data_IF_720502089699
#
_entry.id   IF_720502089699
#
_cell.length_a   1.000
_cell.length_b   1.000
_cell.length_c   1.000
_cell.angle_alpha   90.00
_cell.angle_beta   90.00
_cell.angle_gamma   90.00
#
_symmetry.space_group_name_H-M   'P 1'
#
loop_
_entity.id
_entity.type
_entity.pdbx_description
1 polymer ?
#
# COMPACT_ATOMS: atom_id res chain seq x y z
N UNK A 1 26.11 -22.07 -8.50
CA UNK A 1 25.74 -21.68 -7.56
C UNK A 1 26.73 -20.84 -6.81
N UNK A 2 26.31 -20.03 -5.86
CA UNK A 2 26.97 -19.11 -5.07
C UNK A 2 28.06 -19.38 -4.13
N UNK A 3 29.64 -19.60 -4.07
CA UNK A 3 30.32 -20.13 -2.98
C UNK A 3 30.25 -19.93 -1.50
N UNK A 4 30.11 -18.35 -1.49
CA UNK A 4 29.88 -17.92 0.01
C UNK A 4 28.55 -17.15 0.01
N UNK A 5 27.44 -17.82 0.58
CA UNK A 5 26.07 -17.13 0.40
C UNK A 5 26.12 -15.82 1.76
N UNK A 6 26.53 -16.31 2.56
CA UNK A 6 27.09 -15.53 3.73
C UNK A 6 27.53 -14.22 3.56
N UNK A 7 28.90 -14.01 2.93
CA UNK A 7 29.35 -12.70 2.66
C UNK A 7 28.63 -12.33 1.28
N UNK A 8 28.20 -12.76 0.20
CA UNK A 8 26.81 -12.56 -0.66
C UNK A 8 25.71 -11.59 -0.04
N UNK A 9 25.19 -12.59 1.03
CA UNK A 9 24.24 -11.72 1.66
C UNK A 9 24.48 -10.39 2.61
N UNK A 10 25.71 -10.05 2.58
CA UNK A 10 25.54 -9.42 3.77
C UNK A 10 26.08 -8.20 2.48
N UNK A 11 26.69 -8.56 1.29
CA UNK A 11 26.97 -7.30 0.79
C UNK A 11 25.89 -7.01 -0.42
N UNK A 12 24.80 -7.94 -0.83
CA UNK A 12 23.28 -7.70 -0.89
C UNK A 12 22.68 -6.73 -0.09
N UNK A 13 22.51 -7.14 1.19
CA UNK A 13 22.15 -5.75 2.37
C UNK A 13 22.69 -4.77 2.40
N UNK A 14 24.18 -4.52 2.23
CA UNK A 14 24.83 -3.52 2.34
C UNK A 14 24.34 -2.07 0.75
N UNK A 15 24.45 -3.01 -0.51
CA UNK A 15 23.96 -2.31 -1.66
C UNK A 15 22.59 -1.90 -1.40
N UNK A 16 21.92 -2.82 -0.88
CA UNK A 16 20.47 -2.22 -0.97
C UNK A 16 20.34 -0.85 0.07
N UNK A 17 21.09 -1.08 0.84
CA UNK A 17 21.29 0.49 1.91
C UNK A 17 21.49 1.52 1.88
N UNK A 18 22.67 1.62 0.34
CA UNK A 18 23.10 2.35 -0.36
C UNK A 18 22.53 2.95 -1.21
N UNK A 19 21.11 2.48 -1.37
CA UNK A 19 20.24 3.11 -2.30
C UNK A 19 19.22 3.41 -1.54
N UNK A 20 19.01 4.50 -1.39
CA UNK A 20 17.28 5.21 -0.89
C UNK A 20 16.48 5.10 -1.98
N UNK A 21 14.98 4.95 -1.25
CA UNK A 21 13.88 4.48 -1.88
C UNK A 21 13.75 5.87 -2.47
N UNK A 22 13.42 5.78 -4.12
CA UNK A 22 13.09 7.12 -5.32
C UNK A 22 11.52 6.55 -5.56
N UNK A 23 10.72 7.46 -5.17
CA UNK A 23 9.32 7.37 -4.89
C UNK A 23 8.92 7.60 -6.05
N UNK A 24 9.50 8.77 -6.49
CA UNK A 24 9.24 9.20 -8.02
C UNK A 24 9.52 7.73 -9.39
N UNK A 25 11.16 7.31 -9.06
CA UNK A 25 11.35 6.52 -9.96
C UNK A 25 10.49 5.09 -9.42
N UNK A 26 10.07 4.68 -8.27
CA UNK A 26 9.32 3.54 -8.20
C UNK A 26 7.96 3.82 -8.77
N UNK A 27 7.35 4.68 -8.64
CA UNK A 27 6.30 4.84 -9.19
C UNK A 27 6.20 4.93 -10.69
N UNK A 28 7.15 5.57 -11.69
CA UNK A 28 7.20 5.69 -12.82
C UNK A 28 7.24 4.19 -13.01
N UNK A 29 8.34 2.98 -12.77
CA UNK A 29 8.94 1.72 -12.99
C UNK A 29 7.37 0.74 -12.92
N UNK A 30 6.86 0.98 -11.46
CA UNK A 30 5.55 0.43 -11.48
C UNK A 30 4.59 0.55 -12.43
N UNK A 31 3.96 1.99 -12.98
CA UNK A 31 3.36 2.23 -13.96
C UNK A 31 3.78 1.41 -15.35
N UNK A 32 4.84 1.72 -15.35
CA UNK A 32 5.43 0.85 -16.81
C UNK A 32 4.93 -0.42 -17.06
N UNK A 33 5.95 -1.21 -15.91
CA UNK A 33 5.33 -2.47 -15.62
C UNK A 33 3.55 -2.94 -15.60
N UNK A 34 2.82 -1.95 -14.86
CA UNK A 34 1.84 -1.91 -15.00
C UNK A 34 0.74 -1.85 -16.46
N UNK A 35 1.24 -1.10 -17.64
CA UNK A 35 0.81 -0.59 -18.69
C UNK A 35 1.35 -2.02 -19.53
N UNK A 36 2.92 -1.91 -19.83
CA UNK A 36 2.78 -3.72 -19.91
C UNK A 36 2.42 -4.45 -20.03
N UNK A 37 1.97 -5.03 -18.66
CA UNK A 37 1.07 -6.54 -17.92
C UNK A 37 -0.18 -6.31 -18.57
N UNK A 38 -0.91 -4.88 -18.86
CA UNK A 38 -2.43 -4.70 -20.12
C UNK A 38 -1.82 -4.90 -21.42
N UNK A 39 -0.78 -4.41 -21.45
CA UNK A 39 -0.87 -4.74 -23.29
C UNK A 39 -0.48 -6.26 -24.09
N UNK A 40 -0.13 -6.97 -22.56
CA UNK A 40 -0.02 -8.71 -22.54
C UNK A 40 -1.40 -8.88 -22.56
N UNK A 41 -2.18 -8.37 -21.51
CA UNK A 41 -3.42 -9.17 -21.90
C UNK A 41 -3.63 -9.97 -20.28
N UNK A 42 -2.98 -9.31 -19.27
CA UNK A 42 -2.70 -9.87 -18.29
C UNK A 42 -3.63 -9.41 -16.86
N UNK A 43 -4.32 -8.03 -17.42
CA UNK A 43 -5.09 -7.10 -16.63
C UNK A 43 -6.18 -6.46 -18.04
N UNK A 44 -7.59 -6.41 -17.38
CA UNK A 44 -8.56 -6.05 -18.46
C UNK A 44 -7.81 -4.46 -19.36
N UNK A 45 -8.61 -4.09 -20.32
CA UNK A 45 -8.56 -2.99 -20.76
C UNK A 45 -9.14 -1.61 -20.55
N UNK A 46 -9.02 -0.44 -20.76
CA UNK A 46 -9.93 0.66 -20.24
C UNK A 46 -11.00 0.44 -20.58
N UNK A 47 -11.33 -0.61 -22.07
CA UNK A 47 -12.14 -0.22 -22.81
C UNK A 47 -12.20 -1.67 -23.62
N UNK A 48 -13.53 -2.50 -23.35
CA UNK A 48 -13.57 -3.75 -24.17
C UNK A 48 -13.64 -3.53 -25.67
N UNK A 49 -14.04 -2.13 -26.39
CA UNK A 49 -14.40 -1.43 -27.68
C UNK A 49 -12.86 -0.99 -28.05
N UNK A 50 -12.12 -0.89 -27.22
CA UNK A 50 -10.88 -0.61 -27.83
C UNK A 50 -10.14 -0.93 -29.13
N UNK A 51 -11.50 -1.43 -30.23
CA UNK A 51 -11.01 -1.76 -31.42
C UNK A 51 -10.57 -0.46 -32.32
N UNK A 52 -8.67 -0.59 -32.59
CA UNK A 52 -7.88 0.30 -34.03
C UNK A 52 -8.92 1.21 -34.01
N UNK A 53 -9.07 2.53 -33.59
CA UNK A 53 -8.68 4.11 -34.37
C UNK A 53 -8.46 5.27 -33.11
N UNK A 54 -7.49 5.07 -32.44
CA UNK A 54 -7.19 6.43 -31.87
C UNK A 54 -5.63 6.36 -31.47
N UNK A 55 -4.76 6.15 -32.51
CA UNK A 55 -3.14 7.18 -32.91
C UNK A 55 -3.58 8.29 -32.54
N UNK A 56 -2.86 9.12 -31.89
CA UNK A 56 -2.67 10.14 -31.82
C UNK A 56 -3.96 11.23 -30.18
N UNK A 57 -3.27 10.91 -28.78
CA UNK A 57 -3.16 11.64 -28.18
C UNK A 57 -2.45 11.25 -27.20
N UNK A 58 -1.25 11.37 -26.66
CA UNK A 58 0.16 11.56 -26.19
C UNK A 58 -0.69 11.25 -24.21
N UNK A 59 -1.53 10.35 -24.23
CA UNK A 59 -2.01 10.31 -22.85
C UNK A 59 -0.66 9.51 -22.14
N UNK A 60 0.36 10.01 -21.61
CA UNK A 60 1.55 9.89 -20.98
C UNK A 60 0.76 9.33 -19.59
N UNK A 61 0.61 8.13 -19.45
CA UNK A 61 1.36 7.68 -18.43
C UNK A 61 1.24 8.45 -16.98
N UNK A 62 -0.35 8.02 -16.13
CA UNK A 62 0.45 8.28 -14.68
C UNK A 62 -1.34 7.67 -14.02
N UNK A 63 -1.09 6.67 -14.43
CA UNK A 63 -3.38 6.15 -14.08
C UNK A 63 -3.39 5.96 -12.62
N UNK A 64 -2.56 5.39 -11.66
CA UNK A 64 -1.97 5.57 -10.35
C UNK A 64 -1.72 6.99 -9.61
N UNK A 65 -1.11 7.70 -10.07
CA UNK A 65 -0.67 8.81 -9.60
C UNK A 65 -2.15 10.14 -9.67
N UNK A 66 -2.97 9.59 -10.60
CA UNK A 66 -3.84 10.87 -10.91
C UNK A 66 -5.12 10.43 -10.34
N UNK A 67 -5.30 8.82 -9.53
CA UNK A 67 -6.20 8.16 -8.96
C UNK A 67 -6.11 8.65 -7.67
N UNK A 68 -4.87 8.77 -7.20
CA UNK A 68 -4.08 8.96 -5.25
C UNK A 68 -4.39 10.49 -5.49
N UNK A 69 -3.86 11.28 -6.17
CA UNK A 69 -4.34 13.03 -6.48
C UNK A 69 -5.53 13.39 -6.09
N UNK A 70 -6.50 12.71 -7.05
CA UNK A 70 -7.76 13.00 -6.95
C UNK A 70 -8.80 12.34 -5.92
N UNK A 71 -8.20 11.57 -5.09
CA UNK A 71 -8.88 10.72 -4.20
C UNK A 71 -8.21 11.89 -3.14
N UNK A 72 -7.05 11.90 -3.07
CA UNK A 72 -6.37 12.77 -1.49
C UNK A 72 -7.44 14.05 -1.75
N UNK A 73 -7.41 14.66 -3.13
CA UNK A 73 -8.05 16.41 -2.97
C UNK A 73 -9.88 16.16 -2.05
N UNK A 74 -10.57 15.26 -2.89
CA UNK A 74 -11.65 14.70 -2.36
C UNK A 74 -11.74 14.68 -1.04
N UNK A 75 -11.10 13.81 -0.07
CA UNK A 75 -10.94 13.23 1.16
C UNK A 75 -10.34 14.46 1.86
N UNK A 76 -9.48 15.38 1.70
CA UNK A 76 -9.28 16.26 2.27
C UNK A 76 -10.20 17.72 2.40
N UNK A 77 -11.11 18.02 1.21
CA UNK A 77 -12.21 18.58 0.70
C UNK A 77 -13.37 18.37 1.99
N UNK A 78 -13.41 16.91 2.66
CA UNK A 78 -13.99 16.73 2.91
C UNK A 78 -13.89 16.53 4.86
N UNK A 79 -11.99 16.80 4.57
CA UNK A 79 -11.49 16.71 5.94
C UNK A 79 -11.91 14.70 6.43
N UNK A 80 -12.04 13.60 5.71
CA UNK A 80 -11.56 12.52 5.56
C UNK A 80 -10.19 12.20 6.27
N UNK A 81 -9.50 12.36 7.53
CA UNK A 81 -7.95 11.61 7.58
C UNK A 81 -8.00 10.04 6.86
N UNK A 82 -7.44 10.08 5.92
CA UNK A 82 -7.13 8.81 5.43
C UNK A 82 -5.65 8.54 5.14
N UNK A 83 -4.82 7.22 4.80
CA UNK A 83 -3.75 6.51 5.35
C UNK A 83 -3.66 5.71 3.77
N UNK A 84 -3.15 6.06 2.77
CA UNK A 84 -3.07 4.81 1.45
C UNK A 84 -2.16 3.48 1.92
N UNK A 85 -2.19 2.50 2.20
CA UNK A 85 -1.84 1.30 3.17
C UNK A 85 -1.07 0.27 1.84
N UNK A 86 -0.94 -0.96 2.23
CA UNK A 86 -0.64 -2.21 0.55
C UNK A 86 0.53 -2.11 0.08
N UNK A 87 -0.08 -2.48 -1.01
CA UNK A 87 1.06 -2.54 -1.89
C UNK A 87 1.28 -1.13 -2.38
N UNK A 88 0.33 -0.17 -2.32
CA UNK A 88 0.94 1.03 -2.84
C UNK A 88 1.94 1.98 -1.91
N UNK A 89 1.70 1.42 -0.62
CA UNK A 89 2.61 2.13 0.74
C UNK A 89 4.41 1.14 0.20
N UNK A 90 4.36 0.02 -0.13
CA UNK A 90 5.17 -0.78 -0.15
C UNK A 90 6.38 -0.40 -1.41
N UNK A 91 5.94 0.46 -2.00
CA UNK A 91 6.52 1.28 -3.71
C UNK A 91 7.14 2.13 -2.86
N UNK A 92 6.72 3.22 -1.48
CA UNK A 92 7.70 4.48 -1.24
C UNK A 92 8.72 3.77 -0.46
N UNK A 93 8.98 3.03 0.15
CA UNK A 93 10.03 2.74 1.39
C UNK A 93 10.69 1.00 0.99
N UNK A 94 10.03 0.75 -0.04
CA UNK A 94 10.50 -0.70 -0.51
C UNK A 94 11.14 -0.87 -1.52
N UNK A 95 11.31 -1.95 -2.47
CA UNK A 95 11.31 -2.36 -4.07
C UNK A 95 9.89 -2.37 -4.52
N UNK A 96 9.99 -1.21 -5.62
CA UNK A 96 8.87 -1.40 -6.39
C UNK A 96 8.30 -2.42 -7.14
N UNK A 97 7.35 -3.33 -7.07
CA UNK A 97 6.45 -4.40 -7.12
C UNK A 97 5.14 -4.23 -7.93
N UNK A 98 4.61 -4.44 -8.80
CA UNK A 98 3.32 -4.92 -9.25
C UNK A 98 2.38 -5.33 -8.23
N UNK A 99 1.31 -4.33 -8.10
CA UNK A 99 0.46 -4.38 -7.65
C UNK A 99 -0.88 -3.90 -7.98
N UNK A 100 -2.44 -4.35 -8.48
CA UNK A 100 -3.50 -3.95 -8.83
C UNK A 100 -4.38 -3.17 -8.60
N UNK A 101 -4.44 -2.82 -6.97
CA UNK A 101 -5.24 -2.29 -6.44
C UNK A 101 -4.37 -1.08 -5.40
N UNK A 102 -5.69 -0.54 -4.94
CA UNK A 102 -5.30 0.70 -4.02
C UNK A 102 -5.98 0.08 -2.91
N UNK A 103 -5.60 0.01 -1.81
CA UNK A 103 -5.88 -0.21 -0.32
C UNK A 103 -5.75 1.15 0.52
N UNK A 104 -6.89 1.51 0.84
CA UNK A 104 -7.10 2.99 1.66
C UNK A 104 -7.70 2.70 3.19
N UNK A 105 -6.86 3.22 4.02
CA UNK A 105 -7.87 3.26 5.37
C UNK A 105 -8.08 4.79 5.46
N UNK A 106 -9.64 5.07 6.27
CA UNK A 106 -10.35 6.06 5.92
C UNK A 106 -10.50 6.18 7.72
N UNK A 107 -9.88 7.37 8.36
CA UNK A 107 -10.30 7.53 9.87
C UNK A 107 -11.83 7.72 10.19
N UNK A 108 -12.63 7.63 9.58
CA UNK A 108 -13.87 7.40 9.81
C UNK A 108 -14.73 5.99 10.09
N UNK A 109 -15.17 6.20 11.35
CA UNK A 109 -16.01 4.53 12.21
C UNK A 109 -16.77 4.37 10.61
N UNK A 110 -17.25 2.53 11.03
CA UNK A 110 -18.82 2.38 9.48
C UNK A 110 -19.95 3.03 9.89
N UNK A 111 -20.38 4.21 10.76
CA UNK A 111 -21.50 4.92 10.91
C UNK A 111 -21.37 5.84 10.16
N UNK A 112 -20.03 6.57 9.87
CA UNK A 112 -19.79 7.26 9.06
C UNK A 112 -19.67 7.42 7.64
N UNK A 113 -20.38 5.87 6.79
CA UNK A 113 -20.21 5.38 5.74
C UNK A 113 -21.12 6.45 4.69
N UNK A 114 -22.17 7.26 4.79
CA UNK A 114 -22.63 8.25 4.15
C UNK A 114 -21.39 9.65 3.73
N UNK A 115 -20.71 10.00 4.48
CA UNK A 115 -19.68 10.83 3.79
C UNK A 115 -18.39 9.77 3.11
N UNK A 116 -18.57 8.97 3.22
CA UNK A 116 -17.47 8.30 2.03
C UNK A 116 -18.01 7.75 0.97
N UNK A 117 -19.46 7.42 0.61
CA UNK A 117 -20.21 7.22 -0.02
C UNK A 117 -20.69 8.83 -0.80
N UNK A 118 -20.57 9.13 -0.49
CA UNK A 118 -20.31 10.72 -1.58
C UNK A 118 -19.28 11.09 -1.69
N UNK A 119 -18.22 10.64 -1.19
CA UNK A 119 -16.72 10.98 -1.99
C UNK A 119 -16.52 10.02 -3.01
N UNK A 120 -16.67 8.84 -2.68
CA UNK A 120 -16.89 7.48 -3.56
C UNK A 120 -17.18 7.96 -4.46
N UNK A 121 -18.82 8.60 -4.71
CA UNK A 121 -19.42 9.15 -6.05
C UNK A 121 -18.81 10.07 -6.63
N UNK A 122 -18.53 11.25 -5.83
CA UNK A 122 -17.45 12.45 -6.32
C UNK A 122 -16.33 12.16 -7.09
N UNK A 123 -15.81 11.07 -6.78
CA UNK A 123 -14.66 10.15 -7.42
C UNK A 123 -14.74 9.66 -8.76
N UNK A 124 -15.88 9.41 -9.03
CA UNK A 124 -16.76 8.45 -10.17
C UNK A 124 -16.20 6.71 -9.88
N UNK A 125 -16.25 6.31 -8.44
CA UNK A 125 -16.49 4.94 -8.37
C UNK A 125 -17.40 3.81 -8.45
N UNK A 126 -17.22 2.84 -8.72
CA UNK A 126 -18.42 1.89 -8.60
C UNK A 126 -18.61 1.41 -6.77
N UNK A 127 -19.16 1.45 -6.34
CA UNK A 127 -19.56 0.33 -5.19
C UNK A 127 -19.53 -0.90 -6.10
N UNK A 128 -19.26 -2.26 -5.28
CA UNK A 128 -18.85 -3.39 -5.76
C UNK A 128 -19.96 -4.19 -5.22
N UNK A 129 -20.57 -3.85 -4.16
CA UNK A 129 -21.48 -5.09 -3.24
C UNK A 129 -23.07 -4.14 -3.51
N UNK A 130 -23.77 -4.65 -3.18
CA UNK A 130 -25.05 -4.58 -3.27
C UNK A 130 -26.00 -3.89 -2.05
N UNK A 131 -24.94 -3.96 -1.06
CA UNK A 131 -25.77 -3.64 0.37
C UNK A 131 -24.53 -3.05 1.19
N UNK A 132 -24.00 -2.12 0.43
CA UNK A 132 -22.60 -1.58 1.52
C UNK A 132 -22.44 -1.11 2.60
N UNK A 133 -24.13 -1.10 3.30
CA UNK A 133 -23.67 -0.76 4.49
C UNK A 133 -24.10 -2.20 6.00
N UNK A 134 -24.77 -3.44 5.08
CA UNK A 134 -24.37 -4.31 5.34
C UNK A 134 -22.80 -5.18 6.01
N UNK A 135 -22.45 -5.02 4.46
CA UNK A 135 -21.08 -5.43 4.15
C UNK A 135 -20.27 -4.93 4.62
N UNK A 136 -19.98 -3.26 4.62
CA UNK A 136 -19.28 -2.41 5.82
C UNK A 136 -19.02 -2.70 7.61
N UNK A 137 -20.47 -2.69 8.11
CA UNK A 137 -20.56 -3.10 9.28
C UNK A 137 -20.01 -4.84 9.71
N UNK A 138 -19.99 -5.60 8.68
CA UNK A 138 -19.39 -6.99 8.91
C UNK A 138 -17.90 -7.24 8.89
N UNK A 139 -17.54 -6.20 7.71
CA UNK A 139 -16.05 -6.59 7.01
C UNK A 139 -15.20 -4.80 6.84
N UNK A 140 -15.73 -3.62 7.37
CA UNK A 140 -14.98 -2.75 7.83
C UNK A 140 -14.40 -2.30 6.46
N UNK A 141 -14.93 -2.98 5.40
CA UNK A 141 -13.99 -2.56 3.82
C UNK A 141 -15.75 -2.39 3.05
N UNK A 142 -15.39 -1.32 2.35
CA UNK A 142 -16.40 -0.80 1.23
C UNK A 142 -15.41 -0.96 -0.37
N UNK A 143 -15.62 -2.06 -0.66
CA UNK A 143 -15.03 -2.43 -1.91
C UNK A 143 -15.33 -1.39 -3.55
N UNK A 144 -14.09 -0.94 -3.92
CA UNK A 144 -15.04 0.24 -5.13
C UNK A 144 -13.73 -0.62 -5.97
N UNK A 145 -14.31 0.23 -7.66
CA UNK A 145 -13.79 0.32 -8.58
C UNK A 145 -13.79 2.02 -9.19
N UNK A 146 -13.02 2.02 -9.52
CA UNK A 146 -12.78 3.30 -10.84
C UNK A 146 -12.83 2.94 -11.72
N UNK A 147 -14.16 3.94 -12.10
CA UNK A 147 -14.58 3.37 -13.68
C UNK A 147 -13.43 3.87 -14.76
N UNK A 148 -12.70 4.88 -14.25
CA UNK A 148 -11.94 5.46 -15.38
C UNK A 148 -10.50 4.73 -15.67
N UNK A 149 -10.08 3.89 -14.63
CA UNK A 149 -9.11 3.18 -14.83
C UNK A 149 -9.19 1.38 -14.61
N UNK A 150 -9.96 1.33 -14.25
CA UNK A 150 -10.46 -0.24 -13.89
C UNK A 150 -9.68 -0.64 -12.73
N UNK A 151 -9.01 0.32 -12.14
CA UNK A 151 -8.13 0.14 -10.91
C UNK A 151 -9.42 -0.47 -9.76
N UNK A 152 -8.81 -1.19 -9.13
CA UNK A 152 -9.85 -1.94 -7.99
C UNK A 152 -9.56 -1.02 -6.58
N UNK A 153 -9.91 -0.59 -5.78
CA UNK A 153 -10.24 0.22 -4.55
C UNK A 153 -10.53 -0.29 -3.43
N UNK A 154 -9.76 -0.68 -2.43
CA UNK A 154 -10.65 -1.03 -0.78
C UNK A 154 -10.67 0.12 -0.02
N UNK A 155 -11.20 0.44 0.27
CA UNK A 155 -11.90 1.46 1.36
C UNK A 155 -12.04 1.04 3.05
N UNK A 156 -11.09 0.88 3.88
CA UNK A 156 -11.08 0.17 5.29
C UNK A 156 -11.57 1.61 6.20
N UNK A 157 -12.67 0.99 7.08
CA UNK A 157 -13.00 1.85 7.95
C UNK A 157 -12.22 1.67 9.19
N UNK A 158 -11.49 2.89 10.16
CA UNK A 158 -10.86 2.36 10.93
C UNK A 158 -11.53 2.33 11.63
N UNK A 159 -10.98 1.89 13.25
CA UNK A 159 -12.68 1.41 14.41
C UNK A 159 -10.88 1.01 15.86
N UNK A 160 -9.92 0.82 15.28
CA UNK A 160 -8.92 0.34 16.59
C UNK A 160 -8.06 1.61 17.00
N UNK A 161 -7.84 1.46 18.21
CA UNK A 161 -6.80 2.50 18.76
C UNK A 161 -5.43 2.46 17.77
N UNK A 162 -4.90 1.55 17.63
CA UNK A 162 -3.70 1.11 16.36
C UNK A 162 -4.10 2.35 15.39
N UNK A 163 -5.20 1.76 14.25
CA UNK A 163 -5.57 2.86 12.97
C UNK A 163 -5.09 4.05 13.43
N UNK A 164 -6.02 4.73 14.91
CA UNK A 164 -6.29 5.99 14.79
C UNK A 164 -4.62 6.34 14.82
N UNK A 165 -3.77 5.84 15.78
CA UNK A 165 -2.25 6.52 16.11
C UNK A 165 -1.50 6.64 14.48
N UNK A 166 -1.54 5.11 13.74
CA UNK A 166 -1.45 5.07 12.49
C UNK A 166 -1.97 6.49 11.62
N UNK A 167 -3.02 7.06 11.56
CA UNK A 167 -3.40 7.68 10.82
C UNK A 167 -2.67 9.43 11.47
N UNK A 168 -2.74 9.24 13.00
CA UNK A 168 -1.56 10.57 13.10
C UNK A 168 -0.57 11.06 12.56
N UNK A 169 0.12 9.37 11.98
CA UNK A 169 1.51 9.54 11.87
C UNK A 169 1.40 8.99 10.36
N UNK A 170 0.57 9.66 9.43
CA UNK A 170 0.79 9.08 8.17
C UNK A 170 1.73 10.08 7.68
N UNK A 171 2.77 9.59 6.74
CA UNK A 171 3.71 10.11 5.29
C UNK A 171 3.22 11.16 4.34
N UNK A 172 3.07 12.65 4.25
CA UNK A 172 3.00 13.34 3.29
C UNK A 172 3.21 12.78 2.55
N UNK A 173 3.27 13.13 0.96
CA UNK A 173 4.05 12.36 -0.18
C UNK A 173 3.42 13.57 -1.18
N UNK A 174 4.37 14.23 -2.29
CA UNK A 174 4.23 15.12 -2.76
C UNK A 174 3.65 14.24 -4.37
N UNK A 175 2.42 14.73 -4.62
CA UNK A 175 1.61 13.98 -6.01
C UNK A 175 1.38 15.37 -6.44
N UNK A 176 2.12 16.31 -7.66
CA UNK A 176 2.10 16.98 -8.32
C UNK A 176 1.73 18.41 -7.54
N UNK A 177 0.10 19.06 -7.36
CA UNK A 177 0.10 19.90 -6.83
C UNK A 177 -0.63 19.69 -5.11
N UNK A 178 -0.60 18.50 -5.39
CA UNK A 178 -1.57 17.78 -3.73
C UNK A 178 -0.38 17.11 -2.99
N UNK A 179 -0.56 16.75 -1.50
CA UNK A 179 0.01 15.61 -0.69
C UNK A 179 -1.11 14.60 -0.96
N UNK A 180 -0.15 13.53 -0.73
CA UNK A 180 -1.20 11.73 -0.62
C UNK A 180 -0.78 11.86 0.72
N UNK A 181 -1.81 11.17 1.47
CA UNK A 181 -1.29 10.71 3.24
C UNK A 181 -0.86 9.02 2.52
N UNK A 182 0.03 8.65 2.93
CA UNK A 182 0.77 7.20 3.08
C UNK A 182 1.06 6.49 4.58
N UNK A 183 1.01 5.37 5.04
CA UNK A 183 0.68 5.16 5.75
C UNK A 183 2.72 5.32 6.65
N UNK A 184 2.94 5.08 7.39
CA UNK A 184 4.12 4.95 7.73
C UNK A 184 5.02 3.93 7.29
N UNK A 185 6.39 3.75 6.91
CA UNK A 185 7.16 2.64 6.86
C UNK A 185 7.09 1.66 7.84
N UNK A 186 6.74 1.87 9.25
CA UNK A 186 6.24 1.24 10.23
C UNK A 186 4.91 0.60 10.11
N UNK A 187 4.53 1.24 10.23
CA UNK A 187 2.48 0.86 9.97
C UNK A 187 2.36 -0.31 8.98
N UNK A 188 3.31 0.10 7.85
CA UNK A 188 3.07 -0.92 6.69
C UNK A 188 3.82 -2.39 7.12
N UNK A 189 5.03 -2.14 7.44
CA UNK A 189 5.46 -3.46 8.41
C UNK A 189 4.40 -3.99 9.66
N UNK A 190 4.31 -3.74 10.06
CA UNK A 190 2.56 -3.99 11.45
C UNK A 190 1.51 -4.34 10.39
N UNK A 191 1.38 -4.05 9.21
CA UNK A 191 0.08 -4.65 8.47
C UNK A 191 0.94 -6.06 8.26
N UNK A 192 1.83 -5.78 7.31
CA UNK A 192 2.16 -6.97 6.76
C UNK A 192 3.16 -7.84 7.26
N UNK A 193 3.45 -7.70 8.80
CA UNK A 193 3.82 -8.62 9.54
C UNK A 193 2.23 -9.28 9.88
N UNK A 194 1.52 -8.84 10.38
CA UNK A 194 0.06 -9.55 10.38
C UNK A 194 -0.70 -9.95 9.73
N UNK A 195 -0.60 -9.60 8.23
CA UNK A 195 -0.84 -10.49 6.95
C UNK A 195 -0.49 -12.03 6.55
N UNK A 196 1.07 -11.61 7.13
CA UNK A 196 2.05 -12.76 7.27
C UNK A 196 2.34 -13.58 5.61
N UNK A 197 1.72 -13.29 4.46
CA UNK A 197 2.17 -13.96 3.64
C UNK A 197 3.48 -13.93 3.04
N UNK A 198 4.00 -15.02 2.58
CA UNK A 198 5.32 -15.05 1.94
C UNK A 198 6.37 -13.94 1.54
N UNK A 199 5.55 -13.26 0.60
CA UNK A 199 5.78 -11.96 0.08
C UNK A 199 5.61 -10.61 0.57
N UNK A 200 4.71 -10.68 1.74
CA UNK A 200 4.45 -9.83 2.72
C UNK A 200 5.72 -9.49 3.86
N UNK A 201 6.86 -10.71 3.82
CA UNK A 201 7.81 -10.92 4.69
C UNK A 201 9.07 -10.60 3.75
N UNK A 202 8.77 -10.36 2.95
CA UNK A 202 10.16 -9.60 1.90
C UNK A 202 9.81 -8.30 1.57
N UNK A 203 9.07 -7.75 1.19
CA UNK A 203 8.55 -6.59 1.75
C UNK A 203 8.99 -5.98 2.67
N UNK A 204 8.55 -6.20 3.88
CA UNK A 204 9.08 -6.01 5.15
C UNK A 204 10.43 -5.62 5.32
N UNK A 205 11.38 -7.29 4.45
CA UNK A 205 12.85 -6.77 4.54
C UNK A 205 13.27 -5.82 3.78
N UNK A 206 12.85 -5.80 2.64
CA UNK A 206 13.18 -4.68 1.55
C UNK A 206 13.13 -3.06 2.46
N UNK A 207 11.41 -2.80 3.12
CA UNK A 207 11.72 -1.97 3.74
C UNK A 207 12.64 -1.38 5.47
N UNK A 208 13.09 -2.70 5.70
CA UNK A 208 13.50 -2.78 7.00
C UNK A 208 15.25 -2.22 6.70
N UNK A 209 15.32 -2.54 5.48
CA UNK A 209 16.69 -2.71 5.13
C UNK A 209 16.70 -1.11 4.13
N UNK A 210 15.63 -0.51 3.81
CA UNK A 210 16.14 0.62 3.12
C UNK A 210 15.75 2.07 4.21
N UNK A 211 15.20 1.74 5.10
CA UNK A 211 14.76 2.34 5.92
C UNK A 211 15.84 2.42 7.38
N UNK A 212 16.95 2.56 7.43
CA UNK A 212 17.77 2.75 9.18
C UNK A 212 17.69 3.45 10.18
N UNK A 213 16.62 4.46 10.28
CA UNK A 213 15.94 5.14 10.88
C UNK A 213 14.44 4.59 11.51
N UNK A 214 13.96 3.91 11.35
CA UNK A 214 12.71 2.68 11.71
C UNK A 214 13.07 2.57 13.24
N UNK A 215 11.09 2.70 13.79
CA UNK A 215 11.14 3.22 15.34
C UNK A 215 11.06 1.21 15.81
N UNK A 216 12.24 0.73 16.09
CA UNK A 216 11.84 -0.93 16.10
C UNK A 216 10.61 -1.22 17.41
N UNK A 217 11.02 -0.16 18.44
CA UNK A 217 10.28 0.27 19.65
C UNK A 217 8.91 0.21 19.12
N UNK A 218 8.47 0.95 18.55
CA UNK A 218 6.98 1.48 18.38
C UNK A 218 6.28 0.17 17.48
N UNK A 219 6.80 -0.47 16.66
CA UNK A 219 6.95 -2.01 15.73
C UNK A 219 6.25 -3.01 16.83
N UNK A 220 7.21 -3.33 17.84
CA UNK A 220 7.14 -4.62 18.29
C UNK A 220 5.88 -3.89 19.54
N UNK A 221 5.72 -2.73 19.92
CA UNK A 221 4.88 -2.66 20.83
C UNK A 221 3.35 -2.77 20.61
N UNK A 222 3.08 -2.43 18.95
CA UNK A 222 1.66 -3.03 18.59
C UNK A 222 1.96 -4.17 18.66
N UNK A 223 3.11 -4.76 17.46
CA UNK A 223 2.93 -6.51 17.41
C UNK A 223 2.75 -7.24 18.50
N UNK A 224 3.43 -6.74 20.19
CA UNK A 224 3.04 -7.14 21.19
C UNK A 224 1.36 -7.01 21.82
N UNK A 225 0.41 -6.39 21.47
CA UNK A 225 -0.56 -6.00 21.80
C UNK A 225 -1.57 -6.78 21.10
N UNK A 226 -1.28 -6.97 19.53
CA UNK A 226 -1.77 -7.73 18.26
C UNK A 226 -1.89 -9.09 18.82
N UNK A 227 -0.84 -9.87 18.61
CA UNK A 227 -0.32 -10.81 19.82
C UNK A 227 -1.13 -11.41 20.98
N UNK A 228 -0.93 -10.53 21.73
CA UNK A 228 -2.04 -10.92 22.68
C UNK A 228 -3.51 -10.77 22.97
N UNK A 229 -3.59 -9.94 21.65
CA UNK A 229 -5.37 -10.19 21.49
C UNK A 229 -6.03 -10.92 20.52
N UNK A 230 -4.73 -11.66 19.54
CA UNK A 230 -5.03 -12.96 18.09
C UNK A 230 -4.81 -13.88 18.65
N UNK A 231 -3.59 -14.06 19.80
CA UNK A 231 -2.88 -15.60 20.11
C UNK A 231 -1.66 -15.95 18.96
N UNK A 232 -1.70 -15.20 17.91
CA UNK A 232 -0.45 -15.43 16.67
C UNK A 232 0.58 -14.64 17.11
N UNK A 233 1.93 -15.48 16.62
CA UNK A 233 3.12 -15.33 16.89
C UNK A 233 4.28 -14.14 16.37
N UNK A 234 3.59 -13.06 16.29
CA UNK A 234 3.86 -11.80 15.50
C UNK A 234 5.41 -11.45 15.63
N UNK A 235 5.63 -11.42 17.03
CA UNK A 235 6.58 -10.65 17.79
C UNK A 235 8.05 -11.64 16.54
N UNK A 236 7.53 -13.08 17.00
CA UNK A 236 8.29 -14.23 16.05
C UNK A 236 8.29 -13.82 14.50
N UNK A 237 7.79 -13.37 13.48
CA UNK A 237 7.21 -13.37 12.77
C UNK A 237 8.18 -11.91 11.84
N UNK A 238 7.95 -11.64 13.06
CA UNK A 238 8.95 -9.72 12.78
C UNK A 238 10.48 -10.07 13.07
N UNK A 239 10.87 -11.22 13.57
CA UNK A 239 12.23 -11.33 14.26
C UNK A 239 13.25 -12.43 12.90
N UNK A 240 12.02 -12.72 11.94
CA UNK A 240 11.96 -13.42 10.69
C UNK A 240 12.35 -12.16 9.43
N UNK A 241 11.92 -10.77 9.47
CA UNK A 241 12.29 -9.80 9.00
C UNK A 241 12.94 -9.27 9.26
N UNK A 242 14.31 -9.34 10.51
CA UNK A 242 15.35 -9.23 10.66
C UNK A 242 16.69 -9.96 10.53
N UNK A 243 16.40 -11.30 10.49
CA UNK A 243 16.67 -12.12 10.21
C UNK A 243 17.27 -12.46 8.57
N UNK A 244 18.39 -11.35 8.06
CA UNK A 244 18.96 -11.18 7.20
C UNK A 244 20.00 -12.56 7.51
N UNK A 245 19.31 -13.61 6.78
CA UNK A 245 20.33 -15.18 7.12
C UNK A 245 21.86 -15.24 6.77
N UNK A 246 22.59 -14.78 8.21
CA UNK A 246 24.07 -14.05 8.12
C UNK A 246 24.31 -14.41 9.89
N UNK A 247 23.46 -15.08 10.27
CA UNK A 247 24.42 -15.26 11.90
C UNK A 247 23.75 -16.15 12.37
N UNK A 248 24.43 -17.10 12.42
CA UNK A 248 24.41 -18.32 13.75
C UNK A 248 24.26 -17.69 14.22
N UNK A 249 23.60 -17.46 15.56
CA UNK A 249 23.84 -16.90 17.10
C UNK A 249 24.46 -18.50 17.80
N UNK A 250 25.57 -17.74 18.14
CA UNK A 250 26.25 -18.21 19.07
C UNK A 250 25.85 -18.76 20.11
#
# INVERSE_FOLDING_TARGET
MIADRAHWRRWEAEYIRREAADIDRNLRLYEALYQHARQMGAYPPIDPLEDVSRKTRLVRCFMFRDLLEKMAREFDARSIAYMVIGGQAVLLYGEPRLTADVDVTVGVAPEGLPVVLEAVRALGWQVLVEDAEAFVRRTMVLPCRDEASGIRIDVIFAQSAYEQEALRRVRRVPFGATEVCFASPEDVIIHKVIAGRPRDIEDCRRIWLKNPHLDEGYIRGWLQQFEAALGEPFLSRFAQVRQIDGGETQ
#
